data_IF_010668865459
#
_entry.id   IF_010668865459
#
_cell.length_a   1.000
_cell.length_b   1.000
_cell.length_c   1.000
_cell.angle_alpha   90.00
_cell.angle_beta   90.00
_cell.angle_gamma   90.00
#
_symmetry.space_group_name_H-M   'P 1'
#
loop_
_entity.id
_entity.type
_entity.pdbx_description
1 polymer ?
#
# COMPACT_ATOMS: atom_id res chain seq x y z
N UNK A 1 -56.91 -15.93 7.69
CA UNK A 1 -56.16 -15.19 8.84
C UNK A 1 -55.02 -16.00 8.45
N UNK A 2 -53.81 -15.82 8.66
CA UNK A 2 -52.50 -16.06 8.28
C UNK A 2 -51.54 -15.25 8.02
N UNK A 3 -50.26 -14.84 9.11
CA UNK A 3 -49.47 -14.12 9.29
C UNK A 3 -48.02 -14.23 8.04
N UNK A 4 -48.49 -13.23 7.24
CA UNK A 4 -47.41 -12.47 6.16
C UNK A 4 -45.85 -13.06 6.99
N UNK A 5 -44.80 -13.68 7.02
CA UNK A 5 -43.16 -13.78 7.36
C UNK A 5 -42.66 -12.53 6.95
N UNK A 6 -42.43 -11.20 7.22
CA UNK A 6 -41.20 -11.31 6.83
C UNK A 6 -40.13 -11.50 7.23
N UNK A 7 -39.47 -12.70 6.68
CA UNK A 7 -38.02 -13.00 7.31
C UNK A 7 -37.13 -11.60 6.90
N UNK A 8 -36.57 -10.55 7.34
CA UNK A 8 -35.40 -10.53 7.51
C UNK A 8 -34.40 -10.17 6.38
N UNK A 9 -34.59 -9.19 5.58
CA UNK A 9 -33.39 -8.54 4.58
C UNK A 9 -32.83 -7.62 5.45
N UNK A 10 -32.69 -7.58 6.97
CA UNK A 10 -31.95 -6.14 7.33
C UNK A 10 -30.67 -7.80 8.18
N UNK A 11 -30.14 -8.21 8.08
CA UNK A 11 -29.38 -9.36 8.79
C UNK A 11 -28.70 -9.50 7.80
N UNK A 12 -28.79 -9.74 6.59
CA UNK A 12 -27.79 -9.99 5.31
C UNK A 12 -27.54 -8.95 5.12
N UNK A 13 -27.48 -7.73 4.77
CA UNK A 13 -27.17 -6.05 4.61
C UNK A 13 -25.81 -6.31 5.99
N UNK A 14 -26.11 -6.07 6.81
CA UNK A 14 -25.36 -5.94 8.27
C UNK A 14 -24.41 -7.04 8.30
N UNK A 15 -24.66 -8.60 7.65
CA UNK A 15 -23.17 -9.40 7.40
C UNK A 15 -22.54 -8.92 6.22
N UNK A 16 -22.95 -8.51 5.42
CA UNK A 16 -21.58 -7.77 4.28
C UNK A 16 -21.18 -6.33 4.53
N UNK A 17 -22.04 -5.76 5.39
CA UNK A 17 -21.55 -4.03 5.98
C UNK A 17 -20.18 -4.44 6.70
N UNK A 18 -20.47 -5.88 8.07
CA UNK A 18 -19.38 -6.31 9.05
C UNK A 18 -18.20 -7.17 7.79
N UNK A 19 -18.66 -8.01 6.58
CA UNK A 19 -17.66 -8.58 6.15
C UNK A 19 -16.32 -7.56 5.45
N UNK A 20 -17.41 -6.11 4.61
CA UNK A 20 -17.00 -5.40 3.90
C UNK A 20 -15.84 -4.59 5.40
N UNK A 21 -16.17 -4.48 6.08
CA UNK A 21 -15.90 -3.53 7.15
C UNK A 21 -14.21 -4.23 7.56
N UNK A 22 -14.45 -5.37 7.67
CA UNK A 22 -13.04 -6.52 8.41
C UNK A 22 -12.25 -6.62 7.34
N UNK A 23 -12.63 -6.73 6.06
CA UNK A 23 -12.02 -6.76 4.85
C UNK A 23 -10.92 -5.61 4.36
N UNK A 24 -11.67 -4.70 4.74
CA UNK A 24 -11.34 -2.99 5.22
C UNK A 24 -10.56 -3.01 6.04
N UNK A 25 -10.27 -3.19 7.42
CA UNK A 25 -9.76 -3.50 8.17
C UNK A 25 -8.45 -4.25 8.30
N UNK A 26 -8.50 -5.24 7.58
CA UNK A 26 -7.70 -6.22 7.18
C UNK A 26 -6.48 -5.60 6.19
N UNK A 27 -7.55 -5.10 5.09
CA UNK A 27 -6.72 -4.37 3.92
C UNK A 27 -6.13 -3.08 4.50
N UNK A 28 -6.58 -2.25 5.25
CA UNK A 28 -5.78 -1.05 6.25
C UNK A 28 -4.36 -2.08 7.11
N UNK A 29 -4.65 -2.96 7.97
CA UNK A 29 -3.83 -3.88 8.59
C UNK A 29 -2.56 -3.98 7.57
N UNK A 30 -2.89 -4.82 6.02
CA UNK A 30 -1.93 -4.69 5.29
C UNK A 30 -1.21 -3.32 4.98
N UNK A 31 -2.25 -2.40 4.31
CA UNK A 31 -0.90 -1.14 4.35
C UNK A 31 -0.84 -0.72 5.40
N UNK A 32 -0.63 -0.59 6.54
CA UNK A 32 -0.26 -0.16 7.60
C UNK A 32 1.12 -0.70 7.70
N UNK A 33 0.87 -2.03 6.96
CA UNK A 33 2.53 -3.05 7.47
C UNK A 33 3.38 -2.64 5.70
N UNK A 34 2.47 -2.24 4.87
CA UNK A 34 3.62 -1.93 3.56
C UNK A 34 4.06 -0.06 4.06
N UNK A 35 3.58 0.76 4.67
CA UNK A 35 4.04 2.02 5.07
C UNK A 35 4.84 2.32 5.78
N UNK A 36 4.56 0.67 6.90
CA UNK A 36 6.08 0.74 7.85
C UNK A 36 7.06 0.22 7.24
N UNK A 37 7.35 -0.75 5.91
CA UNK A 37 7.97 -1.01 5.34
C UNK A 37 8.64 0.48 4.64
N UNK A 38 8.05 1.01 3.93
CA UNK A 38 7.96 1.98 3.40
C UNK A 38 9.06 3.45 4.28
N UNK A 39 8.38 3.65 5.05
CA UNK A 39 9.39 4.51 6.12
C UNK A 39 10.50 3.98 6.63
N UNK A 40 10.05 2.39 7.30
CA UNK A 40 11.88 2.08 7.81
C UNK A 40 12.94 2.41 6.23
N UNK A 41 12.33 2.26 5.05
CA UNK A 41 13.37 2.40 3.73
C UNK A 41 13.83 4.00 4.09
N UNK A 42 12.23 5.00 3.98
CA UNK A 42 12.79 5.84 4.02
C UNK A 42 14.22 6.74 4.93
N UNK A 43 14.10 5.90 6.34
CA UNK A 43 14.64 6.44 7.41
C UNK A 43 15.75 6.25 6.84
N UNK A 44 16.34 5.14 6.27
CA UNK A 44 17.52 4.81 5.70
C UNK A 44 18.20 5.56 4.42
N UNK A 45 17.14 5.71 3.79
CA UNK A 45 18.15 5.92 2.51
C UNK A 45 17.38 7.61 2.31
N UNK A 46 16.48 8.18 3.17
CA UNK A 46 15.73 9.63 2.94
C UNK A 46 15.58 9.96 3.82
N UNK A 47 16.36 10.25 4.80
CA UNK A 47 15.82 10.30 6.39
C UNK A 47 15.23 12.03 6.38
N UNK A 48 15.20 13.04 5.29
CA UNK A 48 14.66 13.93 5.11
C UNK A 48 13.16 14.16 5.44
N UNK A 49 12.22 12.61 4.52
CA UNK A 49 11.35 12.49 4.54
C UNK A 49 10.42 11.96 5.63
N UNK A 50 11.08 12.15 7.08
CA UNK A 50 10.99 11.49 7.83
C UNK A 50 10.83 12.17 9.34
N UNK A 51 9.80 12.90 10.08
CA UNK A 51 9.92 13.45 10.95
C UNK A 51 9.37 12.81 12.24
N UNK A 52 10.03 12.30 12.63
CA UNK A 52 10.05 11.18 14.34
C UNK A 52 8.78 9.95 13.61
N UNK A 53 7.71 10.08 13.69
CA UNK A 53 7.19 8.83 13.25
C UNK A 53 6.33 9.13 11.85
N UNK A 54 6.16 10.06 11.40
CA UNK A 54 5.27 10.36 10.50
C UNK A 54 6.29 10.43 8.98
N UNK A 55 5.43 10.31 8.00
CA UNK A 55 6.13 10.46 6.68
C UNK A 55 6.02 11.93 6.34
N UNK A 56 6.94 12.87 5.75
CA UNK A 56 6.32 13.57 5.41
C UNK A 56 6.19 13.77 4.26
N UNK A 57 5.13 14.07 4.06
CA UNK A 57 4.29 14.20 2.20
C UNK A 57 4.73 15.86 1.95
N UNK A 58 4.85 16.61 0.56
CA UNK A 58 4.72 15.62 -0.49
C UNK A 58 6.17 14.93 -1.06
N UNK A 59 6.03 13.32 -1.01
CA UNK A 59 6.97 12.57 -1.66
C UNK A 59 7.61 12.96 -3.18
N UNK A 60 8.48 13.53 -3.28
CA UNK A 60 9.24 13.74 -4.78
C UNK A 60 9.15 12.73 -5.57
N UNK A 61 9.05 12.57 -7.10
CA UNK A 61 8.83 11.36 -7.37
C UNK A 61 9.94 10.31 -7.89
N UNK A 62 10.85 10.88 -7.95
CA UNK A 62 12.24 10.09 -7.45
C UNK A 62 12.25 9.14 -6.26
N UNK A 63 11.89 10.02 -5.23
CA UNK A 63 12.03 8.39 -3.92
C UNK A 63 10.94 7.49 -4.52
N UNK A 64 9.89 7.77 -4.68
CA UNK A 64 8.89 6.52 -5.27
C UNK A 64 9.84 6.14 -5.74
N UNK A 65 9.62 5.88 -7.17
CA UNK A 65 10.63 5.43 -8.04
C UNK A 65 12.08 4.66 -7.38
N UNK A 66 12.94 5.29 -6.53
CA UNK A 66 13.78 4.35 -5.70
C UNK A 66 12.93 3.04 -4.86
N UNK A 67 12.25 3.73 -4.08
CA UNK A 67 11.53 2.59 -3.66
C UNK A 67 10.87 1.54 -4.20
N UNK A 68 10.06 1.89 -5.45
CA UNK A 68 9.57 1.02 -6.09
C UNK A 68 10.75 -0.29 -6.43
N UNK A 69 11.95 0.29 -7.24
CA UNK A 69 13.04 -0.45 -7.55
C UNK A 69 13.99 -1.30 -6.56
N UNK A 70 13.29 -0.39 -5.61
CA UNK A 70 13.97 -2.02 -4.20
C UNK A 70 12.88 -2.63 -3.98
N UNK A 71 11.38 -2.54 -3.70
CA UNK A 71 10.41 -3.58 -3.34
C UNK A 71 10.53 -4.16 -4.56
N UNK A 72 11.15 -4.15 -5.76
CA UNK A 72 10.52 -5.16 -6.87
C UNK A 72 11.83 -6.20 -7.10
N UNK A 73 12.95 -6.14 -5.73
CA UNK A 73 13.65 -7.08 -6.21
C UNK A 73 13.64 -7.58 -4.19
N UNK A 74 13.36 -9.22 -3.90
CA UNK A 74 13.38 -9.93 -2.85
C UNK A 74 14.21 -9.68 -2.44
N UNK A 75 14.42 -9.63 -0.49
CA UNK A 75 15.48 -8.89 0.20
C UNK A 75 15.41 -10.33 1.65
N UNK A 76 16.32 -10.21 1.92
CA UNK A 76 16.28 -10.91 3.55
C UNK A 76 15.46 -10.25 4.36
N UNK A 77 15.93 -10.39 5.61
CA UNK A 77 15.32 -9.73 6.67
C UNK A 77 15.82 -8.39 7.09
N UNK A 78 17.20 -8.60 6.53
CA UNK A 78 17.97 -7.60 6.70
C UNK A 78 17.74 -6.71 5.74
N UNK A 79 17.65 -6.59 5.01
CA UNK A 79 17.48 -5.58 3.87
C UNK A 79 18.65 -5.58 3.02
N UNK A 80 18.90 -7.36 2.44
CA UNK A 80 19.85 -7.23 1.19
C UNK A 80 19.45 -8.27 0.47
N UNK A 81 19.91 -8.08 -0.77
CA UNK A 81 19.22 -8.61 -1.88
C UNK A 81 19.75 -9.96 -1.53
N UNK A 82 18.56 -11.48 -2.18
CA UNK A 82 18.37 -12.54 -2.01
C UNK A 82 19.03 -12.77 -3.32
N UNK A 83 20.09 -14.06 -3.22
CA UNK A 83 20.93 -14.38 -4.11
C UNK A 83 20.80 -15.94 -4.29
N UNK A 84 20.94 -16.15 -5.79
CA UNK A 84 20.92 -15.59 -6.87
C UNK A 84 19.35 -14.32 -6.71
N UNK A 85 20.06 -13.28 -7.51
CA UNK A 85 18.56 -12.59 -7.20
C UNK A 85 17.13 -12.65 -7.81
N UNK A 86 16.13 -12.56 -7.37
CA UNK A 86 14.91 -12.81 -7.41
C UNK A 86 14.01 -11.57 -7.22
N UNK A 87 13.16 -11.82 -8.01
CA UNK A 87 12.18 -10.27 -8.25
C UNK A 87 10.60 -10.83 -7.36
N UNK A 88 9.98 -9.66 -6.82
CA UNK A 88 8.88 -9.69 -6.30
C UNK A 88 7.92 -9.81 -7.55
N UNK A 89 6.96 -10.19 -7.33
CA UNK A 89 5.97 -10.60 -8.19
C UNK A 89 5.00 -8.70 -8.44
N UNK A 90 4.23 -8.20 -9.70
CA UNK A 90 3.71 -7.35 -9.44
C UNK A 90 2.63 -7.22 -8.67
N UNK A 91 1.75 -8.36 -8.19
CA UNK A 91 0.83 -7.66 -7.53
C UNK A 91 1.56 -7.12 -6.08
N UNK A 92 2.78 -7.87 -5.72
CA UNK A 92 3.13 -7.10 -4.10
C UNK A 92 3.68 -5.65 -4.56
N UNK A 93 4.25 -5.36 -5.68
CA UNK A 93 4.87 -3.99 -5.95
C UNK A 93 3.72 -3.18 -6.10
N UNK A 94 2.31 -3.41 -7.01
CA UNK A 94 1.30 -2.91 -6.90
C UNK A 94 0.65 -2.75 -5.68
N UNK A 95 1.04 -3.79 -4.30
CA UNK A 95 -0.01 -3.45 -2.91
C UNK A 95 1.10 -2.04 -2.45
N UNK A 96 2.33 -1.88 -2.81
CA UNK A 96 3.34 -0.79 -1.94
C UNK A 96 2.67 0.64 -3.00
N UNK A 97 2.36 0.40 -4.18
CA UNK A 97 1.64 1.44 -4.77
C UNK A 97 0.61 1.87 -4.60
N UNK A 98 -0.79 0.83 -4.06
CA UNK A 98 -1.59 1.12 -3.34
C UNK A 98 -1.73 1.75 -1.80
N UNK A 99 -0.80 1.08 -1.53
CA UNK A 99 -0.43 1.55 0.04
C UNK A 99 0.46 3.11 0.41
N UNK A 100 1.19 3.35 -0.50
CA UNK A 100 1.36 4.96 -0.60
C UNK A 100 0.25 5.45 -1.37
N UNK A 101 -0.25 5.12 -1.95
CA UNK A 101 -2.14 6.24 -2.74
C UNK A 101 -2.59 6.34 -1.35
N UNK A 102 -2.85 5.38 -0.30
CA UNK A 102 -3.37 5.42 0.73
C UNK A 102 -3.20 6.26 1.69
N UNK A 103 -1.45 6.40 1.72
CA UNK A 103 -1.24 7.56 2.65
C UNK A 103 -1.43 8.87 2.16
N UNK A 104 -1.39 9.50 0.63
CA UNK A 104 -1.53 10.67 0.95
C UNK A 104 -3.19 10.77 0.99
N UNK A 105 -3.99 9.68 0.51
CA UNK A 105 -5.18 9.86 1.06
C UNK A 105 -5.64 10.42 2.68
N UNK A 106 -4.82 9.07 3.36
CA UNK A 106 -5.37 9.42 4.91
C UNK A 106 -4.66 10.72 5.43
N UNK A 107 -3.52 11.23 4.50
CA UNK A 107 -3.34 12.77 4.75
C UNK A 107 -3.86 13.97 4.49
N UNK A 108 -5.20 13.50 3.48
CA UNK A 108 -5.81 14.72 2.70
C UNK A 108 -4.90 15.23 1.96
N UNK A 109 -3.96 14.82 1.49
CA UNK A 109 -2.84 15.47 0.01
C UNK A 109 -3.12 14.86 -1.07
N UNK A 110 -3.38 15.94 -1.71
CA UNK A 110 -2.93 15.26 -3.45
C UNK A 110 -1.81 14.62 -3.65
N UNK A 111 -2.17 13.51 -5.06
CA UNK A 111 -0.88 13.05 -5.44
C UNK A 111 -0.50 13.88 -6.68
N UNK A 112 0.59 14.18 -6.77
CA UNK A 112 0.99 15.06 -8.20
C UNK A 112 1.20 14.47 -8.94
N UNK A 113 0.19 14.98 -9.87
CA UNK A 113 0.11 14.19 -11.27
C UNK A 113 1.97 12.83 -11.95
N UNK A 114 2.88 12.96 -11.71
CA UNK A 114 4.21 12.84 -11.42
C UNK A 114 4.35 11.51 -10.76
N UNK A 115 3.79 12.05 -9.55
CA UNK A 115 3.70 10.79 -8.56
C UNK A 115 2.59 9.61 -8.95
N UNK A 116 1.44 10.10 -8.94
CA UNK A 116 0.68 9.33 -9.55
C UNK A 116 0.49 8.43 -11.13
N UNK A 117 1.22 9.34 -11.59
CA UNK A 117 1.70 9.26 -13.05
C UNK A 117 2.73 7.52 -12.78
N UNK A 118 3.63 7.62 -12.13
CA UNK A 118 4.98 6.93 -11.38
C UNK A 118 4.15 5.36 -10.23
N UNK A 119 3.12 5.69 -9.88
CA UNK A 119 2.19 4.72 -8.64
C UNK A 119 1.37 4.07 -9.91
N UNK A 120 0.45 4.86 -10.74
CA UNK A 120 -0.37 4.19 -11.86
C UNK A 120 0.45 3.43 -12.79
N UNK A 121 1.15 3.53 -13.35
CA UNK A 121 2.26 2.98 -14.41
C UNK A 121 2.43 1.82 -13.75
N UNK A 122 2.12 0.75 -15.16
CA UNK A 122 2.55 -0.82 -15.04
C UNK A 122 4.15 -0.77 -14.24
N UNK A 123 4.56 -1.55 -13.71
CA UNK A 123 6.14 -1.61 -13.24
C UNK A 123 6.26 -3.11 -14.06
N UNK A 124 6.96 -2.49 -15.17
CA UNK A 124 7.29 -3.61 -15.98
C UNK A 124 9.24 -4.00 -15.94
N UNK A 125 8.95 -5.13 -14.42
CA UNK A 125 10.20 -5.83 -14.28
C UNK A 125 11.65 -6.31 -15.24
N UNK A 126 11.63 -5.80 -16.38
CA UNK A 126 11.77 -6.64 -17.48
C UNK A 126 12.83 -5.59 -17.85
N UNK A 127 13.74 -4.33 -17.47
CA UNK A 127 14.42 -3.06 -18.04
C UNK A 127 15.50 -2.50 -17.26
N UNK A 128 16.12 -3.53 -16.07
CA UNK A 128 17.03 -3.44 -15.80
C UNK A 128 17.87 -4.64 -15.26
#
# INVERSE_FOLDING_TARGET
MGRKRQADESEAEAGDDVIRLRLLEGTRQHYNTMVSHFKRWLQANNPVHVVGETIMLPLPENVCKMYLSYVSVKRDKQGNELLPRTYNTASTVNGYKSAIKFLYKESSMEVSSEVDSTLSGTFVSKLF
#
